data_IF_661699569954
#
_entry.id   IF_661699569954
#
_cell.length_a   1.000
_cell.length_b   1.000
_cell.length_c   1.000
_cell.angle_alpha   90.00
_cell.angle_beta   90.00
_cell.angle_gamma   90.00
#
_symmetry.space_group_name_H-M   'P 1'
#
loop_
_entity.id
_entity.type
_entity.pdbx_description
1 polymer ?
#
# COMPACT_ATOMS: atom_id res chain seq x y z
N UNK A 1 10.05 -29.81 50.15
CA UNK A 1 9.28 -29.08 49.05
C UNK A 1 10.04 -27.53 48.88
N UNK A 2 10.44 -27.55 47.83
CA UNK A 2 10.85 -26.35 48.03
C UNK A 2 10.37 -24.89 47.80
N UNK A 3 10.63 -23.96 48.91
CA UNK A 3 9.10 -23.23 49.07
C UNK A 3 9.03 -22.06 48.24
N UNK A 4 9.37 -21.60 47.40
CA UNK A 4 9.25 -20.58 46.46
C UNK A 4 8.96 -19.49 47.31
N UNK A 5 8.57 -19.21 47.88
CA UNK A 5 7.48 -17.69 48.56
C UNK A 5 8.34 -17.66 49.62
N UNK A 6 9.00 -18.20 50.67
CA UNK A 6 9.93 -17.64 51.39
C UNK A 6 11.25 -17.05 50.97
N UNK A 7 11.79 -17.75 49.37
CA UNK A 7 12.54 -17.47 48.78
C UNK A 7 13.19 -16.32 48.16
N UNK A 8 11.46 -15.70 47.48
CA UNK A 8 11.51 -14.32 47.05
C UNK A 8 11.23 -13.63 48.35
N UNK A 9 10.74 -13.87 49.27
CA UNK A 9 10.91 -13.07 50.67
C UNK A 9 12.09 -12.59 51.29
N UNK A 10 13.18 -13.37 50.85
CA UNK A 10 14.19 -13.34 52.04
C UNK A 10 15.24 -12.10 50.31
N UNK A 11 14.63 -13.02 48.95
CA UNK A 11 15.18 -11.75 47.85
C UNK A 11 14.54 -10.28 47.71
N UNK A 12 13.78 -10.26 48.41
CA UNK A 12 13.05 -8.45 48.48
C UNK A 12 13.40 -7.89 49.63
N UNK A 13 13.70 -8.57 51.26
CA UNK A 13 14.61 -8.28 52.14
C UNK A 13 16.10 -7.92 52.07
N UNK A 14 16.57 -8.70 51.47
CA UNK A 14 18.07 -8.42 51.31
C UNK A 14 18.38 -7.61 49.81
N UNK A 15 17.52 -6.93 48.95
CA UNK A 15 17.29 -5.97 48.23
C UNK A 15 17.32 -5.06 48.21
N UNK A 16 19.12 -4.23 48.06
CA UNK A 16 19.33 -3.01 48.73
C UNK A 16 19.55 -2.41 47.11
N UNK A 17 18.42 -2.58 46.01
CA UNK A 17 18.91 -1.85 45.22
C UNK A 17 17.74 -0.72 44.56
N UNK A 18 18.55 0.26 44.52
CA UNK A 18 17.48 1.32 44.42
C UNK A 18 16.94 1.15 43.06
N UNK A 19 15.20 1.70 42.90
CA UNK A 19 14.90 1.84 41.59
C UNK A 19 15.53 2.04 40.50
N UNK A 20 16.36 3.40 40.56
CA UNK A 20 16.79 4.06 39.76
C UNK A 20 18.09 3.03 38.81
N UNK A 21 18.40 2.27 39.87
CA UNK A 21 19.96 1.65 39.61
C UNK A 21 19.22 0.19 39.08
N UNK A 22 18.12 -0.34 38.78
CA UNK A 22 17.69 -1.51 38.18
C UNK A 22 17.74 -1.26 36.84
N UNK A 23 17.96 -2.28 35.89
CA UNK A 23 17.88 -2.42 34.08
C UNK A 23 17.23 -1.68 33.72
N UNK A 24 15.75 -2.03 34.15
CA UNK A 24 14.68 -0.84 33.72
C UNK A 24 14.68 0.58 34.24
N UNK A 25 15.33 0.74 35.04
CA UNK A 25 15.74 2.14 35.54
C UNK A 25 16.20 2.98 34.39
N UNK A 26 17.42 2.02 34.31
CA UNK A 26 18.86 2.82 33.18
C UNK A 26 17.76 3.70 31.74
N UNK A 27 16.65 2.55 31.49
CA UNK A 27 16.18 2.91 30.68
C UNK A 27 15.29 3.76 30.32
N UNK A 28 14.69 4.87 31.31
CA UNK A 28 13.95 5.65 31.47
C UNK A 28 14.47 6.98 31.19
N UNK A 29 13.77 7.60 30.39
CA UNK A 29 14.01 8.96 29.36
C UNK A 29 14.81 10.16 30.57
N UNK A 30 14.56 10.06 31.76
CA UNK A 30 14.64 10.70 33.08
C UNK A 30 16.47 10.95 33.14
N UNK A 31 16.66 9.47 32.92
CA UNK A 31 18.02 9.12 33.41
C UNK A 31 19.47 9.04 32.44
N UNK A 32 18.27 9.07 31.04
CA UNK A 32 19.52 9.59 29.56
C UNK A 32 19.56 11.21 29.57
N UNK A 33 18.38 12.02 29.83
CA UNK A 33 18.46 13.10 29.59
C UNK A 33 19.86 13.71 30.48
N UNK A 34 20.02 13.10 32.16
CA UNK A 34 20.83 13.93 32.99
C UNK A 34 22.23 13.32 32.40
N UNK A 35 22.70 12.21 31.91
CA UNK A 35 23.91 11.76 31.46
C UNK A 35 24.24 12.59 29.96
N UNK A 36 23.05 13.14 29.25
CA UNK A 36 23.57 13.77 28.15
C UNK A 36 22.53 15.06 27.73
N UNK A 37 23.09 16.49 28.07
CA UNK A 37 22.38 17.36 27.98
C UNK A 37 22.10 17.96 26.53
N UNK A 38 22.81 17.24 25.58
CA UNK A 38 22.96 17.49 24.28
C UNK A 38 21.91 16.71 23.36
N UNK A 39 21.29 15.80 24.00
CA UNK A 39 20.95 14.61 23.59
C UNK A 39 19.27 15.21 23.99
N UNK A 40 18.79 16.66 23.60
CA UNK A 40 17.55 17.27 24.26
C UNK A 40 16.42 17.12 23.22
N UNK A 41 16.45 16.18 21.97
CA UNK A 41 15.31 16.17 20.88
C UNK A 41 14.88 14.50 21.94
N UNK A 42 13.82 14.60 21.83
CA UNK A 42 12.67 13.63 21.88
C UNK A 42 12.91 12.73 20.56
N UNK A 43 13.56 11.46 20.45
CA UNK A 43 13.64 10.82 19.38
C UNK A 43 12.65 10.12 20.02
N UNK A 44 11.51 10.04 19.92
CA UNK A 44 9.67 9.82 20.05
C UNK A 44 9.48 8.84 18.33
N UNK A 45 10.56 8.71 17.53
CA UNK A 45 10.24 7.90 16.28
C UNK A 45 11.59 6.80 16.04
N UNK A 46 11.80 5.90 16.00
CA UNK A 46 12.42 5.28 15.70
C UNK A 46 13.17 5.39 14.15
N UNK A 47 14.65 5.83 14.39
CA UNK A 47 15.74 6.00 13.18
C UNK A 47 15.67 4.43 12.11
N UNK A 48 15.45 4.39 10.82
CA UNK A 48 15.17 2.99 10.52
C UNK A 48 17.03 3.86 9.02
N UNK A 49 17.42 3.45 9.80
CA UNK A 49 18.77 3.67 9.22
C UNK A 49 19.67 2.62 9.10
N UNK A 50 19.23 1.11 9.56
CA UNK A 50 19.95 -0.12 9.20
C UNK A 50 20.29 -0.62 7.84
N UNK A 51 19.09 -0.24 7.37
CA UNK A 51 19.57 -0.21 5.85
C UNK A 51 19.87 0.41 5.07
N UNK A 52 20.16 1.54 5.39
CA UNK A 52 20.85 3.06 4.60
C UNK A 52 22.15 2.72 4.91
N UNK A 53 22.96 3.00 3.54
CA UNK A 53 24.61 3.58 3.08
C UNK A 53 24.91 4.18 3.88
N UNK A 54 26.10 4.20 4.16
CA UNK A 54 26.78 5.63 5.78
C UNK A 54 26.92 6.59 5.01
N UNK A 55 27.04 6.27 3.62
CA UNK A 55 27.24 7.84 2.80
C UNK A 55 25.93 9.09 2.95
N UNK A 56 24.97 7.42 2.85
CA UNK A 56 23.14 8.29 2.65
C UNK A 56 22.65 8.77 4.18
N UNK A 57 23.36 8.26 4.94
CA UNK A 57 22.89 8.93 6.57
C UNK A 57 22.66 10.54 6.65
N UNK A 58 23.20 11.24 5.74
CA UNK A 58 23.14 13.06 5.99
C UNK A 58 22.23 13.22 5.23
N UNK A 59 21.02 12.78 4.58
CA UNK A 59 19.90 13.47 3.91
C UNK A 59 18.84 13.74 5.07
N UNK A 60 17.88 14.55 4.08
CA UNK A 60 17.18 15.20 5.07
C UNK A 60 15.82 14.23 5.09
N UNK A 61 16.22 13.00 5.38
CA UNK A 61 14.94 12.02 5.28
C UNK A 61 14.24 12.51 7.13
N UNK A 62 14.82 12.77 7.94
CA UNK A 62 14.28 13.56 9.44
C UNK A 62 13.49 14.22 9.09
N UNK A 63 13.79 15.45 8.44
CA UNK A 63 13.21 16.54 8.40
C UNK A 63 12.04 16.38 7.62
N UNK A 64 11.25 15.38 6.83
CA UNK A 64 10.19 14.82 6.50
C UNK A 64 9.08 14.60 7.32
N UNK A 65 8.07 15.56 6.83
CA UNK A 65 6.82 15.79 8.11
C UNK A 65 7.07 17.06 8.76
N UNK A 66 8.25 17.51 8.87
CA UNK A 66 7.89 19.09 9.78
C UNK A 66 7.66 20.26 8.71
N UNK A 67 7.64 20.37 7.77
CA UNK A 67 7.48 20.87 6.54
C UNK A 67 6.26 21.62 6.55
N UNK A 68 4.81 20.78 6.57
CA UNK A 68 3.85 20.69 6.75
C UNK A 68 3.16 22.29 7.78
N UNK A 69 3.83 22.61 8.65
CA UNK A 69 4.03 23.84 9.54
C UNK A 69 4.34 25.13 8.88
N UNK A 70 4.47 25.43 7.73
CA UNK A 70 5.12 26.57 6.96
C UNK A 70 4.81 26.64 5.69
N UNK A 71 3.72 26.97 5.42
CA UNK A 71 3.12 27.87 4.58
C UNK A 71 1.62 27.93 4.07
N UNK A 72 1.20 29.02 4.79
CA UNK A 72 0.10 29.41 4.54
C UNK A 72 -0.41 29.88 3.28
N UNK A 73 -1.37 29.24 2.54
CA UNK A 73 -1.93 29.82 1.26
C UNK A 73 -2.68 30.83 0.86
N UNK A 74 -2.24 31.99 0.25
CA UNK A 74 -3.06 33.01 -0.22
C UNK A 74 -3.84 32.66 -1.57
N UNK A 75 -5.14 32.73 -1.54
CA UNK A 75 -6.19 32.55 -2.41
C UNK A 75 -6.37 33.28 -3.33
N UNK A 76 -5.88 33.00 -4.94
CA UNK A 76 -5.73 33.67 -6.14
C UNK A 76 -7.45 33.13 -7.22
N UNK A 77 -8.27 33.67 -7.34
CA UNK A 77 -9.87 33.15 -7.93
C UNK A 77 -9.15 33.77 -9.72
N UNK A 78 -9.20 32.53 -10.73
CA UNK A 78 -9.24 33.13 -11.87
C UNK A 78 -10.07 31.93 -12.96
N UNK A 79 -10.71 32.53 -13.21
CA UNK A 79 -12.60 32.06 -14.16
C UNK A 79 -11.63 31.52 -15.82
N UNK A 80 -12.65 30.28 -16.07
CA UNK A 80 -13.22 30.10 -17.05
C UNK A 80 -12.39 29.24 -18.37
N UNK A 81 -12.15 28.22 -19.61
CA UNK A 81 -13.74 28.06 -20.13
C UNK A 81 -13.88 26.63 -20.28
N UNK A 82 -15.02 26.01 -20.46
CA UNK A 82 -15.49 24.75 -20.90
C UNK A 82 -15.41 24.55 -22.54
N UNK A 83 -14.82 23.57 -22.99
CA UNK A 83 -14.46 22.30 -24.16
C UNK A 83 -15.46 20.93 -23.84
N UNK A 84 -16.57 20.49 -24.19
CA UNK A 84 -16.43 19.35 -24.43
C UNK A 84 -16.03 18.42 -25.72
N UNK A 85 -15.52 17.77 -25.69
CA UNK A 85 -15.65 16.82 -27.00
C UNK A 85 -14.95 15.21 -26.85
N UNK A 86 -16.30 14.96 -27.44
CA UNK A 86 -16.90 13.59 -27.79
C UNK A 86 -15.92 12.43 -28.25
N UNK A 87 -15.50 11.25 -27.32
CA UNK A 87 -14.77 10.40 -28.18
C UNK A 87 -15.69 9.12 -28.81
N UNK A 88 -15.56 8.92 -30.11
CA UNK A 88 -16.04 7.51 -31.06
C UNK A 88 -15.33 6.02 -30.24
N UNK A 89 -15.88 5.23 -29.66
CA UNK A 89 -15.47 3.77 -29.91
C UNK A 89 -15.14 2.97 -31.08
N UNK A 90 -13.63 2.90 -31.59
CA UNK A 90 -13.24 1.86 -32.53
C UNK A 90 -13.28 0.65 -32.23
N UNK A 91 -14.27 -0.41 -32.04
CA UNK A 91 -14.49 -1.67 -31.88
C UNK A 91 -13.41 -2.32 -33.03
N UNK A 92 -12.69 -3.00 -33.07
CA UNK A 92 -11.95 -3.58 -33.84
C UNK A 92 -12.22 -5.42 -33.88
N UNK A 93 -12.80 -6.18 -34.54
CA UNK A 93 -12.97 -7.02 -34.52
C UNK A 93 -11.56 -7.62 -34.42
N UNK A 94 -11.33 -8.32 -32.92
CA UNK A 94 -10.49 -9.93 -32.89
C UNK A 94 -11.23 -10.80 -32.67
N UNK A 95 -10.46 -11.92 -32.99
CA UNK A 95 -10.95 -13.43 -33.02
C UNK A 95 -10.90 -13.50 -31.12
N UNK A 96 -12.06 -13.79 -30.59
CA UNK A 96 -12.01 -13.59 -28.71
C UNK A 96 -10.96 -15.19 -28.24
N UNK A 97 -9.67 -14.32 -28.12
CA UNK A 97 -8.94 -15.04 -27.16
C UNK A 97 -9.17 -15.26 -25.85
N UNK A 98 -9.23 -16.32 -25.65
CA UNK A 98 -9.84 -16.58 -23.98
C UNK A 98 -8.72 -16.29 -22.85
N UNK A 99 -8.50 -15.85 -22.05
CA UNK A 99 -7.65 -15.46 -20.70
C UNK A 99 -8.04 -15.77 -19.62
N UNK A 100 -6.90 -16.81 -18.91
CA UNK A 100 -7.36 -17.18 -17.64
C UNK A 100 -6.00 -17.09 -17.11
N UNK A 101 -6.45 -16.79 -15.20
CA UNK A 101 -5.13 -17.11 -14.44
C UNK A 101 -4.76 -18.50 -13.82
N UNK A 102 -3.32 -18.82 -13.97
CA UNK A 102 -3.44 -20.05 -13.72
C UNK A 102 -2.07 -20.29 -12.35
N UNK A 103 -1.88 -20.85 -11.58
CA UNK A 103 -0.95 -21.16 -10.78
C UNK A 103 0.21 -21.77 -11.61
N UNK A 104 1.35 -20.85 -11.26
CA UNK A 104 2.59 -21.02 -12.49
C UNK A 104 3.32 -22.03 -12.05
N UNK A 105 3.45 -23.14 -10.82
CA UNK A 105 3.91 -23.94 -9.99
C UNK A 105 3.45 -25.34 -11.15
N UNK A 106 2.31 -25.01 -11.52
CA UNK A 106 1.08 -26.70 -12.25
C UNK A 106 0.60 -26.25 -13.40
N UNK A 107 0.16 -25.46 -13.62
CA UNK A 107 -0.27 -24.43 -15.47
C UNK A 107 -1.76 -24.99 -16.01
N UNK A 108 -2.11 -25.46 -14.65
CA UNK A 108 -3.65 -26.68 -14.78
C UNK A 108 -4.61 -25.74 -13.78
N UNK A 109 -4.32 -25.50 -12.75
CA UNK A 109 -5.58 -24.92 -11.56
C UNK A 109 -5.67 -24.06 -12.07
N UNK A 110 -6.58 -23.60 -12.98
CA UNK A 110 -7.29 -22.12 -13.00
C UNK A 110 -7.77 -21.73 -11.80
N UNK A 111 -7.47 -20.06 -11.72
CA UNK A 111 -7.92 -19.81 -10.52
C UNK A 111 -9.15 -18.92 -10.64
N UNK A 112 -9.90 -19.04 -10.08
CA UNK A 112 -11.07 -18.48 -9.82
C UNK A 112 -11.57 -17.02 -9.54
N UNK A 113 -11.89 -16.47 -10.88
CA UNK A 113 -12.02 -14.63 -11.04
C UNK A 113 -13.20 -14.20 -9.62
N UNK A 114 -13.20 -13.58 -8.95
CA UNK A 114 -14.10 -12.55 -8.12
C UNK A 114 -14.43 -11.46 -9.30
N UNK A 115 -15.71 -11.15 -9.21
CA UNK A 115 -16.38 -9.63 -9.49
C UNK A 115 -16.00 -8.77 -8.19
N UNK A 116 -16.24 -7.25 -8.70
CA UNK A 116 -15.68 -6.53 -7.28
C UNK A 116 -16.85 -6.47 -6.20
N UNK A 117 -18.13 -6.71 -6.87
CA UNK A 117 -19.59 -6.90 -6.04
C UNK A 117 -19.07 -8.37 -4.90
N UNK A 118 -18.66 -9.57 -5.65
CA UNK A 118 -18.38 -10.57 -4.94
C UNK A 118 -16.88 -10.51 -3.91
N UNK A 119 -15.70 -9.62 -4.11
CA UNK A 119 -15.16 -9.01 -3.32
C UNK A 119 -15.39 -8.23 -2.12
N UNK A 120 -16.50 -7.10 -2.71
CA UNK A 120 -17.01 -6.57 -1.25
C UNK A 120 -17.56 -7.22 -0.74
N UNK A 121 -18.57 -8.17 -0.86
CA UNK A 121 -19.34 -9.01 -0.24
C UNK A 121 -18.73 -10.23 0.97
N UNK A 122 -17.44 -10.32 0.24
CA UNK A 122 -16.52 -11.49 0.45
C UNK A 122 -15.68 -10.73 1.89
N UNK A 123 -15.35 -9.33 1.82
CA UNK A 123 -15.04 -8.27 2.89
C UNK A 123 -15.83 -8.13 3.82
N UNK A 124 -16.75 -7.79 3.38
CA UNK A 124 -18.18 -7.55 4.18
C UNK A 124 -18.11 -8.10 5.21
N UNK A 125 -18.68 -9.91 4.95
CA UNK A 125 -18.46 -11.16 5.47
C UNK A 125 -17.47 -10.94 6.87
N UNK A 126 -16.29 -11.13 5.99
CA UNK A 126 -15.11 -11.11 6.57
C UNK A 126 -14.71 -9.82 7.46
N UNK A 127 -15.07 -9.01 7.41
CA UNK A 127 -14.98 -7.95 8.13
C UNK A 127 -15.44 -7.85 9.63
N UNK A 128 -16.76 -7.66 9.96
CA UNK A 128 -17.09 -8.02 11.08
C UNK A 128 -16.79 -9.09 12.07
N UNK A 129 -15.87 -10.29 11.18
CA UNK A 129 -15.05 -11.15 11.84
C UNK A 129 -13.36 -10.63 12.62
N UNK A 130 -12.68 -10.64 11.30
CA UNK A 130 -11.19 -10.78 11.11
C UNK A 130 -10.99 -9.19 11.05
N UNK A 131 -11.54 -8.34 10.71
CA UNK A 131 -10.71 -7.40 9.91
C UNK A 131 -10.39 -7.03 8.25
N UNK A 132 -11.00 -6.57 7.62
CA UNK A 132 -10.58 -6.49 6.44
C UNK A 132 -10.37 -5.17 5.67
N UNK A 133 -9.33 -4.14 5.79
CA UNK A 133 -9.42 -3.33 5.73
C UNK A 133 -9.22 -2.80 3.68
N UNK A 134 -9.68 -1.74 3.36
CA UNK A 134 -9.37 -1.05 2.02
C UNK A 134 -7.95 -0.98 1.45
N UNK A 135 -8.12 -0.77 0.35
CA UNK A 135 -6.30 -0.51 -0.64
C UNK A 135 -5.31 0.38 0.28
N UNK A 136 -6.48 1.12 0.46
CA UNK A 136 -5.22 2.10 1.35
C UNK A 136 -4.75 1.82 2.67
N UNK A 137 -5.61 1.13 3.16
CA UNK A 137 -5.34 0.55 4.96
C UNK A 137 -4.40 -0.30 4.99
N UNK A 138 -4.76 -1.16 3.34
CA UNK A 138 -3.32 -2.17 3.64
C UNK A 138 -2.33 -1.51 2.71
N UNK A 139 -2.17 -0.69 1.64
CA UNK A 139 -1.08 -0.20 2.01
C UNK A 139 0.21 0.60 3.25
N UNK A 140 -0.77 1.01 3.79
CA UNK A 140 -0.30 1.98 5.10
C UNK A 140 0.46 0.61 6.19
N UNK A 141 -0.16 -0.65 6.37
CA UNK A 141 -0.31 -1.60 7.02
C UNK A 141 1.17 -2.08 6.30
N UNK A 142 1.34 -2.33 4.70
CA UNK A 142 2.64 -2.69 4.10
C UNK A 142 3.81 -1.83 4.39
N UNK A 143 3.44 -0.54 4.04
CA UNK A 143 4.45 0.39 4.59
C UNK A 143 4.76 0.36 5.58
N UNK A 144 4.40 -0.32 6.94
CA UNK A 144 5.12 -0.27 8.45
C UNK A 144 5.58 -1.30 8.48
N UNK A 145 4.88 -2.40 7.88
CA UNK A 145 5.79 -3.48 7.94
C UNK A 145 7.48 -3.48 7.28
N UNK A 146 7.55 -3.06 6.04
CA UNK A 146 8.77 -2.71 5.56
C UNK A 146 9.49 -1.52 6.31
N UNK A 147 8.82 -1.11 6.99
CA UNK A 147 9.48 -0.04 7.74
C UNK A 147 10.46 -0.67 8.73
N UNK A 148 9.26 -1.66 9.35
CA UNK A 148 9.80 -2.48 10.60
C UNK A 148 11.06 -3.28 10.37
N UNK A 149 11.15 -3.42 9.26
CA UNK A 149 12.39 -4.31 8.55
C UNK A 149 13.87 -3.47 8.17
N UNK A 150 13.94 -2.34 8.39
CA UNK A 150 15.12 -1.26 8.37
C UNK A 150 14.58 -0.47 7.27
N UNK A 151 13.50 -0.22 6.17
CA UNK A 151 13.31 -0.02 4.74
C UNK A 151 12.93 1.71 5.02
N UNK A 152 13.10 2.68 4.59
CA UNK A 152 12.82 3.75 4.35
C UNK A 152 11.63 3.97 3.57
N UNK A 153 10.50 3.89 3.94
CA UNK A 153 8.99 4.33 3.41
C UNK A 153 8.65 5.46 3.58
N UNK A 154 8.07 6.28 2.51
CA UNK A 154 7.53 7.05 2.15
C UNK A 154 6.15 6.73 1.28
N UNK A 155 5.20 7.71 2.38
CA UNK A 155 3.65 7.37 1.56
C UNK A 155 3.57 8.98 1.61
N UNK A 156 2.41 8.89 -0.04
CA UNK A 156 1.99 9.78 -0.34
C UNK A 156 0.40 9.56 -0.22
N UNK A 157 -0.15 10.41 0.21
CA UNK A 157 -1.65 11.25 0.07
C UNK A 157 -2.56 11.49 -0.14
N UNK A 158 -2.99 12.22 -1.14
CA UNK A 158 -4.05 13.15 -1.51
C UNK A 158 -5.25 12.86 -0.77
N UNK A 159 -5.61 14.32 -0.12
CA UNK A 159 -5.87 14.36 1.32
C UNK A 159 -7.72 14.27 0.64
N UNK A 160 -8.19 13.51 0.72
CA UNK A 160 -9.84 13.47 0.67
C UNK A 160 -10.44 13.22 1.82
N UNK A 161 -11.45 13.93 2.48
CA UNK A 161 -11.84 14.57 3.40
C UNK A 161 -12.58 13.25 4.26
N UNK A 162 -13.09 12.51 3.83
CA UNK A 162 -13.58 11.55 4.23
C UNK A 162 -12.84 10.40 4.65
N UNK A 163 -11.56 10.50 5.79
CA UNK A 163 -11.18 9.15 6.03
C UNK A 163 -11.72 8.32 7.13
N UNK A 164 -11.32 7.10 6.76
CA UNK A 164 -11.95 6.16 7.61
C UNK A 164 -11.33 6.02 8.56
N UNK A 165 -12.16 5.14 10.42
CA UNK A 165 -11.15 5.14 10.85
C UNK A 165 -10.41 4.16 11.04
N UNK A 166 -10.29 3.49 10.62
CA UNK A 166 -9.41 2.13 10.16
C UNK A 166 -7.67 2.71 9.69
N UNK A 167 -8.38 3.59 8.30
CA UNK A 167 -7.34 3.84 7.36
C UNK A 167 -6.33 4.97 8.18
N UNK A 168 -7.01 5.90 9.70
CA UNK A 168 -6.41 6.48 10.30
C UNK A 168 -6.04 5.76 11.70
N UNK A 169 -6.20 4.60 11.98
CA UNK A 169 -5.30 3.92 12.55
C UNK A 169 -3.91 3.20 11.87
N UNK A 170 -4.51 2.68 11.02
CA UNK A 170 -3.10 2.09 10.28
C UNK A 170 -1.86 3.54 9.66
N UNK A 171 -2.40 4.35 9.38
CA UNK A 171 -1.69 5.61 9.37
C UNK A 171 -1.18 5.84 10.47
N UNK A 172 -1.66 6.23 11.73
CA UNK A 172 -0.73 6.54 12.76
C UNK A 172 0.11 5.25 13.39
N UNK A 173 -0.06 4.08 13.42
CA UNK A 173 0.42 3.10 13.10
C UNK A 173 1.89 2.91 12.45
N UNK A 174 1.60 3.52 11.56
CA UNK A 174 2.90 3.94 10.34
C UNK A 174 3.95 4.72 10.44
N UNK A 175 3.20 6.31 11.04
CA UNK A 175 4.03 7.02 10.95
C UNK A 175 4.57 7.33 12.76
N UNK A 176 4.38 6.32 13.41
CA UNK A 176 4.64 5.33 15.21
C UNK A 176 6.15 4.96 14.86
N UNK A 177 6.18 3.65 13.40
CA UNK A 177 7.10 2.58 13.70
C UNK A 177 8.37 3.76 12.99
N UNK A 178 8.44 4.75 12.41
CA UNK A 178 9.17 5.76 11.97
C UNK A 178 8.53 6.05 10.27
N UNK A 179 7.64 5.23 9.35
CA UNK A 179 7.62 6.18 8.39
C UNK A 179 6.75 7.42 8.17
N UNK A 180 7.12 7.66 6.90
CA UNK A 180 7.19 9.32 6.71
C UNK A 180 5.77 9.49 5.66
N UNK A 181 5.22 10.49 5.90
CA UNK A 181 3.45 10.61 5.15
C UNK A 181 4.01 11.63 4.81
N UNK A 182 3.37 12.07 2.93
CA UNK A 182 3.30 13.46 2.19
C UNK A 182 2.04 13.64 2.05
N UNK A 183 1.74 15.08 2.78
CA UNK A 183 -0.11 15.19 1.95
C UNK A 183 0.14 16.84 1.56
N UNK A 184 1.19 16.87 0.72
CA UNK A 184 1.37 18.08 0.00
C UNK A 184 1.10 18.06 -1.59
N UNK A 185 1.31 18.91 -2.66
CA UNK A 185 1.58 18.89 -3.62
C UNK A 185 2.31 18.04 -4.36
N UNK A 186 1.98 17.34 -5.71
CA UNK A 186 2.97 16.60 -6.25
C UNK A 186 4.42 16.97 -6.52
N UNK A 187 4.47 18.15 -6.69
CA UNK A 187 5.54 18.99 -6.81
C UNK A 187 6.75 18.76 -5.98
N UNK A 188 6.03 18.92 -4.22
CA UNK A 188 7.21 18.74 -3.52
C UNK A 188 7.27 17.49 -3.07
N UNK A 189 6.30 16.33 -3.12
CA UNK A 189 6.59 15.06 -3.35
C UNK A 189 8.29 14.37 -4.22
N UNK A 190 8.45 15.44 -5.60
CA UNK A 190 9.12 14.49 -6.15
C UNK A 190 10.35 15.27 -6.29
N UNK A 191 10.13 16.64 -5.57
CA UNK A 191 11.40 17.95 -5.30
C UNK A 191 12.43 16.71 -4.23
N UNK A 192 11.68 16.28 -3.05
CA UNK A 192 12.24 15.07 -2.03
C UNK A 192 12.82 14.39 -2.48
N UNK A 193 11.56 13.07 -3.14
CA UNK A 193 12.39 12.19 -4.05
C UNK A 193 13.77 12.04 -5.04
N UNK A 194 13.86 13.74 -5.42
CA UNK A 194 14.75 13.67 -6.76
C UNK A 194 15.95 14.65 -5.99
N UNK A 195 15.63 15.14 -4.89
CA UNK A 195 17.01 16.32 -4.37
C UNK A 195 17.40 16.48 -3.14
N UNK A 196 15.95 16.28 -2.22
CA UNK A 196 16.14 15.54 -0.82
C UNK A 196 16.99 14.16 -0.33
N UNK A 197 16.80 13.34 -0.72
CA UNK A 197 17.00 11.88 -0.47
C UNK A 197 18.27 11.83 -1.34
N UNK A 198 18.85 10.86 -0.73
CA UNK A 198 20.56 10.09 -1.31
C UNK A 198 20.10 8.85 -2.01
N UNK A 199 19.03 8.24 -1.26
CA UNK A 199 18.55 6.88 -1.81
C UNK A 199 17.81 7.27 -2.99
N UNK A 200 17.75 6.28 -4.66
CA UNK A 200 16.65 6.53 -5.78
C UNK A 200 15.50 5.71 -4.66
N UNK A 201 14.06 5.86 -5.49
CA UNK A 201 13.35 4.96 -5.44
C UNK A 201 13.54 3.45 -6.25
N UNK A 202 13.22 2.60 -5.31
CA UNK A 202 13.79 1.27 -5.76
C UNK A 202 11.76 0.41 -5.42
N UNK A 203 11.09 0.47 -5.27
CA UNK A 203 9.89 0.14 -5.08
C UNK A 203 8.81 1.29 -4.78
N UNK A 204 7.70 1.39 -5.84
CA UNK A 204 6.40 2.13 -5.94
C UNK A 204 5.46 1.10 -5.55
N UNK A 205 4.55 1.28 -4.44
CA UNK A 205 3.51 0.17 -4.15
C UNK A 205 2.06 1.27 -4.46
N UNK A 206 1.41 0.94 -5.94
CA UNK A 206 0.36 1.67 -6.17
C UNK A 206 -0.72 1.05 -5.04
N UNK A 207 -1.85 1.92 -4.44
CA UNK A 207 -2.74 2.08 -4.14
C UNK A 207 -3.32 3.30 -3.87
N UNK A 208 -3.85 3.74 -5.51
CA UNK A 208 -4.34 5.07 -5.29
C UNK A 208 -5.97 4.76 -5.36
N UNK A 209 -6.12 3.70 -6.48
CA UNK A 209 -7.45 2.70 -6.19
C UNK A 209 -7.70 1.64 -5.85
N UNK A 210 -8.49 1.20 -5.73
CA UNK A 210 -9.09 -0.13 -5.07
C UNK A 210 -10.06 -0.65 -6.16
N UNK A 211 -10.79 -2.68 -5.75
CA UNK A 211 -11.35 -2.91 -7.12
C UNK A 211 -12.21 -2.23 -6.81
N UNK A 212 -12.76 -1.91 -6.26
CA UNK A 212 -14.50 -1.05 -6.51
C UNK A 212 -14.30 0.28 -6.31
N UNK A 213 -13.65 1.26 -6.95
CA UNK A 213 -13.68 2.32 -7.25
C UNK A 213 -12.54 2.69 -7.88
N UNK A 214 -13.17 4.22 -8.81
CA UNK A 214 -12.65 4.65 -9.67
C UNK A 214 -11.87 5.99 -9.47
N UNK A 215 -10.55 6.40 -9.72
CA UNK A 215 -9.76 7.22 -9.79
C UNK A 215 -10.94 8.97 -9.72
N UNK A 216 -11.46 8.82 -11.15
CA UNK A 216 -12.96 9.44 -11.51
C UNK A 216 -13.35 9.98 -10.00
N UNK A 217 -13.88 9.10 -9.51
CA UNK A 217 -15.16 8.95 -8.35
C UNK A 217 -14.35 9.58 -7.18
N UNK A 218 -13.48 9.01 -7.38
CA UNK A 218 -12.37 9.45 -5.46
C UNK A 218 -11.77 11.01 -6.09
N UNK A 219 -11.42 11.48 -7.12
CA UNK A 219 -10.90 12.62 -7.46
C UNK A 219 -11.86 13.44 -8.46
N UNK A 220 -12.85 13.81 -7.94
CA UNK A 220 -13.89 14.59 -8.71
C UNK A 220 -13.65 16.08 -8.42
N UNK A 221 -12.75 16.70 -8.07
CA UNK A 221 -12.37 17.75 -7.99
C UNK A 221 -11.07 18.06 -8.99
N UNK A 222 -11.30 18.82 -10.33
CA UNK A 222 -10.43 19.30 -11.28
C UNK A 222 -8.87 18.78 -10.85
N UNK A 223 -8.58 20.22 -9.88
CA UNK A 223 -7.27 20.12 -9.23
C UNK A 223 -6.63 18.77 -8.64
N UNK A 224 -7.59 18.08 -7.82
CA UNK A 224 -6.71 16.97 -7.11
C UNK A 224 -6.87 15.86 -8.38
N UNK A 225 -7.51 15.59 -9.20
CA UNK A 225 -7.32 14.79 -10.54
C UNK A 225 -6.72 15.47 -11.33
N UNK A 226 -5.84 16.41 -11.62
CA UNK A 226 -4.68 16.84 -12.33
C UNK A 226 -3.27 16.61 -11.28
N UNK A 227 -3.78 16.79 -10.39
CA UNK A 227 -2.16 16.25 -9.04
C UNK A 227 -1.88 14.33 -9.56
N UNK A 228 -3.20 13.90 -9.29
CA UNK A 228 -3.07 12.71 -9.86
C UNK A 228 -2.53 12.24 -11.10
N UNK A 229 -3.01 12.63 -12.36
CA UNK A 229 -2.38 12.74 -13.00
C UNK A 229 -0.78 12.67 -13.14
N UNK A 230 -0.55 14.15 -13.15
CA UNK A 230 0.91 14.40 -12.52
C UNK A 230 1.68 13.23 -12.08
N UNK A 231 1.49 13.10 -11.04
CA UNK A 231 1.83 11.76 -10.67
C UNK A 231 2.01 10.24 -11.26
N UNK A 232 0.92 9.91 -11.77
CA UNK A 232 1.14 8.75 -12.56
C UNK A 232 2.08 8.96 -14.00
N UNK A 233 1.94 10.77 -14.33
CA UNK A 233 3.16 10.60 -15.18
C UNK A 233 4.23 10.67 -15.19
N UNK A 234 4.53 10.93 -13.83
CA UNK A 234 5.89 10.86 -13.34
C UNK A 234 6.21 9.43 -12.88
N UNK A 235 5.09 8.40 -12.35
CA UNK A 235 5.37 7.08 -12.39
C UNK A 235 5.53 6.38 -13.23
N UNK A 236 4.79 6.64 -14.19
CA UNK A 236 5.33 5.95 -15.67
C UNK A 236 6.94 6.80 -16.81
N UNK A 237 7.12 7.34 -15.79
CA UNK A 237 8.64 7.67 -16.63
C UNK A 237 9.47 6.37 -16.86
N UNK A 238 10.14 6.29 -17.33
CA UNK A 238 11.15 5.29 -17.94
C UNK A 238 12.19 4.84 -17.15
N UNK A 239 12.40 6.08 -15.80
CA UNK A 239 13.51 5.73 -14.84
C UNK A 239 12.68 4.52 -14.07
N UNK A 240 11.14 4.60 -13.80
CA UNK A 240 10.70 4.30 -12.76
C UNK A 240 10.16 2.79 -13.36
N UNK A 241 10.56 2.52 -14.92
CA UNK A 241 9.96 0.90 -15.45
C UNK A 241 10.36 0.08 -14.46
N UNK A 242 9.83 -1.13 -14.54
CA UNK A 242 10.05 -2.12 -13.47
C UNK A 242 9.59 -1.93 -12.10
N UNK A 243 9.47 -0.90 -11.24
CA UNK A 243 9.15 -0.57 -9.99
C UNK A 243 7.79 -0.66 -9.49
N UNK A 244 6.61 -0.43 -10.13
CA UNK A 244 5.65 -0.79 -9.96
C UNK A 244 4.54 -1.95 -9.62
N UNK A 245 4.51 -1.95 -8.58
CA UNK A 245 3.50 -3.07 -7.28
C UNK A 245 2.03 -2.48 -7.27
N UNK A 246 1.19 -2.97 -8.52
CA UNK A 246 -0.02 -2.63 -7.88
C UNK A 246 -0.98 -3.28 -7.03
N UNK A 247 -1.74 -3.12 -6.21
CA UNK A 247 -2.79 -4.25 -5.21
C UNK A 247 -4.33 -4.12 -5.96
N UNK A 248 -4.56 -5.27 -6.01
CA UNK A 248 -5.49 -5.95 -6.48
C UNK A 248 -5.63 -5.26 -8.21
N UNK A 249 -5.90 -4.32 -8.59
CA UNK A 249 -6.06 -3.59 -10.11
C UNK A 249 -4.84 -2.67 -10.52
N UNK A 250 -3.83 -2.55 -11.53
CA UNK A 250 -3.43 -0.85 -11.49
C UNK A 250 -4.69 -0.27 -11.71
N UNK A 251 -4.40 1.36 -10.85
CA UNK A 251 -4.69 2.71 -10.55
C UNK A 251 -4.86 2.74 -12.49
N UNK A 252 -6.46 3.15 -12.77
CA UNK A 252 -6.92 3.47 -13.71
C UNK A 252 -7.56 2.27 -14.77
N UNK A 253 -7.48 1.66 -14.27
CA UNK A 253 -8.30 -0.27 -15.13
C UNK A 253 -9.35 -0.29 -14.18
N UNK A 254 -10.67 -0.07 -14.78
CA UNK A 254 -11.97 -0.83 -13.90
C UNK A 254 -11.49 -2.34 -13.36
N UNK A 255 -11.70 -2.47 -12.31
CA UNK A 255 -11.78 -4.37 -11.66
C UNK A 255 -13.44 -4.46 -12.21
N UNK A 256 -14.08 -3.84 -13.04
CA UNK A 256 -15.54 -4.54 -13.38
C UNK A 256 -15.25 -5.15 -14.77
N UNK A 257 -15.26 -4.21 -15.47
CA UNK A 257 -14.74 -4.25 -17.14
C UNK A 257 -13.57 -3.97 -17.81
N UNK A 258 -12.31 -4.17 -17.27
CA UNK A 258 -10.94 -3.81 -17.41
C UNK A 258 -10.81 -2.42 -18.59
N UNK A 259 -11.67 -2.00 -18.52
CA UNK A 259 -11.88 -0.46 -19.44
C UNK A 259 -10.90 0.44 -18.79
N UNK A 260 -10.44 0.92 -19.43
CA UNK A 260 -9.77 2.36 -19.26
C UNK A 260 -10.24 3.70 -19.34
N UNK A 261 -10.88 5.14 -18.79
CA UNK A 261 -11.83 5.72 -19.33
C UNK A 261 -10.86 6.52 -19.99
N UNK A 262 -9.55 7.17 -19.03
CA UNK A 262 -8.40 8.10 -19.12
C UNK A 262 -7.06 7.19 -19.55
N UNK A 263 -6.34 7.47 -20.43
CA UNK A 263 -4.92 6.63 -20.62
C UNK A 263 -3.95 7.66 -19.75
N UNK A 264 -4.42 8.63 -19.74
CA UNK A 264 -3.67 9.44 -18.63
C UNK A 264 -3.35 9.12 -17.58
N UNK A 265 -4.54 8.54 -16.81
CA UNK A 265 -4.73 7.58 -15.52
C UNK A 265 -4.31 6.16 -15.04
N UNK A 266 -3.67 5.71 -16.09
CA UNK A 266 -3.24 4.48 -16.16
C UNK A 266 -1.95 4.42 -16.11
N UNK A 267 -1.91 3.52 -14.67
CA UNK A 267 -0.49 3.39 -14.33
C UNK A 267 0.28 2.22 -14.80
N UNK A 268 0.94 2.04 -14.97
CA UNK A 268 1.99 0.99 -16.06
C UNK A 268 2.64 -0.02 -15.04
N UNK A 269 2.05 -1.04 -14.45
CA UNK A 269 2.69 -2.30 -13.37
C UNK A 269 3.51 -3.33 -14.01
N UNK A 270 4.91 -3.08 -12.85
CA UNK A 270 5.49 -4.64 -13.62
C UNK A 270 5.15 -5.66 -12.38
N UNK A 271 4.18 -5.34 -11.24
CA UNK A 271 3.63 -6.59 -10.51
C UNK A 271 2.38 -6.07 -10.17
N UNK A 272 1.43 -7.60 -10.06
CA UNK A 272 -0.08 -7.05 -9.94
C UNK A 272 -0.23 -7.96 -8.71
N UNK A 273 -0.53 -7.66 -7.56
CA UNK A 273 -0.92 -8.46 -6.24
C UNK A 273 -1.81 -8.36 -5.94
N UNK A 274 -2.71 -9.65 -6.34
CA UNK A 274 -4.38 -9.87 -6.08
C UNK A 274 -4.59 -10.47 -4.38
N UNK A 275 -5.44 -10.04 -3.94
CA UNK A 275 -5.46 -10.18 -2.24
C UNK A 275 -6.59 -11.15 -1.89
N UNK A 276 -6.32 -11.61 -1.14
CA UNK A 276 -7.47 -13.29 -1.07
C UNK A 276 -8.25 -13.48 -2.58
N UNK A 277 -8.15 -12.85 -3.24
CA UNK A 277 -9.02 -13.50 -4.91
C UNK A 277 -8.67 -12.76 -5.70
N UNK A 278 -8.33 -12.67 -7.55
CA UNK A 278 -7.70 -12.64 -8.27
C UNK A 278 -9.01 -11.66 -8.59
N UNK A 279 -9.17 -10.20 -9.13
CA UNK A 279 -10.26 -9.47 -9.54
C UNK A 279 -10.52 -10.01 -11.19
N UNK A 280 -11.90 -9.67 -11.70
CA UNK A 280 -12.26 -10.33 -13.14
C UNK A 280 -11.30 -9.41 -14.41
N UNK A 281 -11.54 -7.98 -13.78
CA UNK A 281 -11.31 -7.35 -14.31
C UNK A 281 -9.66 -7.29 -15.44
N UNK A 282 -9.10 -7.95 -14.47
CA UNK A 282 -7.61 -8.48 -15.08
C UNK A 282 -7.43 -9.13 -15.80
N UNK A 283 -8.28 -10.16 -15.90
CA UNK A 283 -8.64 -10.80 -17.34
C UNK A 283 -9.11 -9.91 -18.50
N UNK A 284 -10.31 -8.88 -18.52
CA UNK A 284 -10.76 -8.41 -19.61
C UNK A 284 -10.16 -7.01 -19.96
N UNK A 285 -8.86 -6.15 -18.79
CA UNK A 285 -7.74 -5.78 -19.34
C UNK A 285 -6.71 -6.07 -20.06
N UNK A 286 -6.65 -7.40 -19.83
CA UNK A 286 -5.58 -8.49 -21.04
C UNK A 286 -6.25 -8.50 -22.04
N UNK A 287 -7.77 -8.58 -22.79
CA UNK A 287 -8.62 -8.82 -23.44
C UNK A 287 -8.68 -7.37 -24.27
N UNK A 288 -8.70 -6.50 -23.36
CA UNK A 288 -9.00 -5.38 -23.98
C UNK A 288 -7.65 -4.81 -24.42
N UNK A 289 -6.46 -5.11 -24.20
CA UNK A 289 -5.25 -4.87 -24.76
C UNK A 289 -4.46 -3.58 -23.75
N UNK A 290 -4.67 -3.62 -22.09
CA UNK A 290 -4.52 -2.61 -21.41
C UNK A 290 -3.37 -3.50 -20.85
N UNK A 291 -3.44 -4.68 -20.71
CA UNK A 291 -2.29 -5.23 -19.76
C UNK A 291 -1.26 -6.44 -20.80
N UNK A 292 0.22 -6.62 -21.23
CA UNK A 292 1.02 -7.46 -21.77
C UNK A 292 0.64 -6.64 -22.85
N UNK A 293 0.73 -5.43 -23.03
CA UNK A 293 1.20 -4.93 -24.73
C UNK A 293 2.45 -4.65 -24.79
N UNK A 294 3.38 -4.77 -25.94
CA UNK A 294 4.50 -4.44 -26.45
C UNK A 294 5.88 -5.35 -25.54
N UNK A 295 5.27 -6.65 -25.26
CA UNK A 295 6.02 -7.38 -24.43
C UNK A 295 6.18 -6.82 -23.01
N UNK A 296 5.93 -6.17 -22.43
CA UNK A 296 5.78 -5.32 -21.02
C UNK A 296 5.48 -6.96 -20.01
N UNK A 297 6.44 -7.10 -19.42
CA UNK A 297 6.15 -8.76 -18.74
C UNK A 297 5.36 -8.22 -17.30
N UNK A 298 4.24 -8.49 -17.22
CA UNK A 298 3.50 -7.84 -15.75
C UNK A 298 3.66 -9.15 -15.20
N UNK A 299 4.26 -9.25 -14.05
CA UNK A 299 3.89 -10.87 -12.82
C UNK A 299 2.72 -10.92 -12.16
N UNK A 300 2.23 -11.47 -11.93
CA UNK A 300 0.75 -11.66 -11.45
C UNK A 300 1.09 -12.49 -9.91
N UNK A 301 0.78 -11.74 -8.97
CA UNK A 301 1.05 -12.70 -7.71
C UNK A 301 -0.47 -12.63 -6.64
N UNK A 302 -0.71 -13.97 -6.05
CA UNK A 302 -1.82 -14.23 -5.24
C UNK A 302 -1.41 -13.98 -3.85
N UNK A 303 -1.93 -13.24 -3.20
CA UNK A 303 -1.74 -13.36 -1.56
C UNK A 303 -3.31 -13.77 -0.88
N UNK A 304 -2.36 -14.71 0.19
CA UNK A 304 -3.48 -15.26 1.35
C UNK A 304 -3.49 -14.29 2.62
N UNK A 305 -5.05 -13.23 2.20
CA UNK A 305 -5.05 -12.73 3.10
C UNK A 305 -6.00 -13.19 4.54
N UNK A 306 -5.93 -14.73 4.82
CA UNK A 306 -6.91 -15.57 5.42
C UNK A 306 -8.39 -15.13 5.73
N UNK A 307 -8.65 -15.09 4.45
CA UNK A 307 -10.36 -15.43 4.33
C UNK A 307 -10.62 -17.01 4.80
N UNK A 308 -11.63 -17.01 6.15
CA UNK A 308 -12.18 -18.35 5.86
C UNK A 308 -12.95 -19.03 5.07
N UNK A 309 -12.74 -20.27 5.18
CA UNK A 309 -13.81 -21.00 4.01
C UNK A 309 -15.44 -21.00 4.24
N UNK A 310 -15.53 -20.86 5.82
CA UNK A 310 -16.78 -20.52 5.96
C UNK A 310 -17.67 -19.19 5.17
N UNK A 311 -16.98 -18.50 5.08
CA UNK A 311 -17.15 -16.90 4.43
C UNK A 311 -17.84 -17.41 2.81
N UNK A 312 -17.03 -18.71 2.30
CA UNK A 312 -17.66 -18.94 1.08
C UNK A 312 -18.81 -19.88 0.96
N UNK A 313 -18.97 -20.70 1.59
CA UNK A 313 -20.04 -21.17 2.42
C UNK A 313 -21.07 -20.65 2.54
N UNK A 314 -21.25 -19.28 2.88
CA UNK A 314 -22.19 -18.89 3.40
C UNK A 314 -23.19 -18.19 2.09
N UNK A 315 -22.77 -18.41 1.27
CA UNK A 315 -23.94 -17.59 -0.07
C UNK A 315 -23.46 -18.56 -0.89
N UNK A 316 -24.49 -18.60 -1.85
CA UNK A 316 -24.52 -19.74 -2.95
C UNK A 316 -23.45 -19.28 -4.38
N UNK A 317 -23.10 -17.85 -4.39
CA UNK A 317 -22.09 -17.29 -5.18
C UNK A 317 -21.24 -17.01 -5.24
N UNK A 318 -20.79 -17.31 -3.56
CA UNK A 318 -19.24 -18.07 -3.22
C UNK A 318 -18.33 -18.68 -3.37
N UNK A 319 -19.99 -20.04 -3.31
CA UNK A 319 -19.18 -21.77 -3.45
C UNK A 319 -17.93 -21.96 -4.30
N UNK A 320 -17.92 -21.34 -4.91
CA UNK A 320 -16.49 -21.36 -6.29
C UNK A 320 -15.41 -21.30 -5.47
N UNK A 321 -15.28 -20.38 -4.82
CA UNK A 321 -13.81 -20.22 -4.11
C UNK A 321 -13.67 -20.98 -3.09
N UNK A 322 -14.07 -21.52 -2.52
CA UNK A 322 -14.34 -22.88 -0.90
C UNK A 322 -12.94 -23.62 -1.91
N UNK A 323 -12.12 -23.65 -2.70
CA UNK A 323 -10.88 -24.30 -2.66
C UNK A 323 -9.84 -23.61 -1.94
N UNK A 324 -8.93 -24.71 -1.53
CA UNK A 324 -7.57 -24.65 -1.00
C UNK A 324 -6.37 -24.01 -2.16
N UNK A 325 -6.00 -22.74 -2.19
CA UNK A 325 -5.13 -22.08 -3.56
C UNK A 325 -3.78 -22.09 -3.00
N UNK A 326 -3.62 -21.82 -2.38
CA UNK A 326 -2.27 -21.28 -1.09
C UNK A 326 -1.52 -22.29 -0.36
N UNK A 327 -2.13 -23.45 -0.76
CA UNK A 327 -1.36 -24.90 -0.22
C UNK A 327 -0.47 -24.33 0.56
N UNK A 328 0.78 -24.67 0.84
CA UNK A 328 1.98 -24.44 2.61
C UNK A 328 2.40 -23.31 2.13
N UNK A 329 2.06 -21.87 1.49
CA UNK A 329 2.75 -20.68 0.66
C UNK A 329 1.36 -19.70 1.33
N UNK A 330 2.02 -18.47 1.53
CA UNK A 330 1.23 -17.41 1.54
C UNK A 330 1.13 -16.18 0.41
N UNK A 331 1.77 -16.76 -0.48
CA UNK A 331 1.88 -16.03 -2.01
C UNK A 331 2.05 -17.01 -2.95
N UNK A 332 1.37 -17.05 -4.00
CA UNK A 332 1.29 -17.70 -5.65
C UNK A 332 1.64 -16.92 -6.32
N UNK A 333 2.70 -17.48 -7.34
CA UNK A 333 2.77 -16.42 -8.54
C UNK A 333 1.79 -17.56 -9.60
N UNK A 334 1.26 -16.10 -10.26
CA UNK A 334 0.23 -16.28 -11.73
C UNK A 334 0.72 -16.11 -12.56
N UNK A 335 0.12 -17.16 -13.79
CA UNK A 335 0.02 -17.08 -15.15
C UNK A 335 -0.66 -17.12 -15.84
N UNK A 336 -0.36 -15.60 -16.96
CA UNK A 336 -1.86 -15.67 -17.83
C UNK A 336 -1.46 -16.75 -18.86
N UNK A 337 -2.58 -17.57 -19.34
CA UNK A 337 -2.57 -18.60 -19.83
C UNK A 337 -3.76 -18.20 -21.02
N UNK A 338 -3.74 -18.09 -22.63
CA UNK A 338 -4.36 -17.70 -23.89
C UNK A 338 -4.74 -19.06 -24.35
N UNK A 339 -5.98 -19.29 -24.36
CA UNK A 339 -6.67 -20.53 -24.93
C UNK A 339 -7.55 -19.99 -26.17
#
# INVERSE_FOLDING_TARGET
>A
MFDKKSVFADFHKNDNVSLQNRLVGHNKLDNIQQQNPKKKEKKDKYENDEMVLDVNKTDNWDLIGNLNKRMGVSNGSSRNNSSANLLKDVSSGSLKKTYKLVNSADHKSAIPLASPVQLVEVERLAHDTYGSGRCGSRAFATGRHLTNHGIRVLAYVINNDDSDKELTKQWDLFENVGGKVITSDVSTLINILTHELDTPVELIIDALQGYDDHLEDIFYQDQDLQSVKDLIVWCNEPKQKNKIMSLDIPSGIDGGSGTVLDQCLVLHSRWIISMGLPIIGLIHAYKNGHLGVDDEEVDHFLVDIGIPNKVYSTKGNLRKFDKFWFSAEFSVKLDILTE
#
